data_IF_459020195919
#
_entry.id   IF_459020195919
#
_cell.length_a   1.000
_cell.length_b   1.000
_cell.length_c   1.000
_cell.angle_alpha   90.00
_cell.angle_beta   90.00
_cell.angle_gamma   90.00
#
_symmetry.space_group_name_H-M   'P 1'
#
loop_
_entity.id
_entity.type
_entity.pdbx_description
1 polymer ?
#
# COMPACT_ATOMS: atom_id res chain seq x y z
N UNK A 1 6.40 24.32 3.20
CA UNK A 1 5.19 24.89 2.60
C UNK A 1 4.50 24.97 0.85
N UNK A 2 5.76 26.02 0.45
CA UNK A 2 5.79 26.57 -0.73
C UNK A 2 5.81 25.24 -1.92
N UNK A 3 6.51 24.32 -1.29
CA UNK A 3 6.76 23.18 -2.64
C UNK A 3 5.31 22.35 -2.89
N UNK A 4 4.10 22.49 -1.16
CA UNK A 4 2.84 21.70 -1.77
C UNK A 4 1.87 21.98 -2.31
N UNK A 5 2.23 23.56 -2.20
CA UNK A 5 1.22 24.50 -3.58
C UNK A 5 1.24 23.94 -4.73
N UNK A 6 2.78 24.70 -5.06
CA UNK A 6 3.54 24.33 -6.42
C UNK A 6 3.02 22.53 -7.40
N UNK A 7 3.00 22.07 -6.38
CA UNK A 7 3.15 20.21 -6.43
C UNK A 7 1.36 20.42 -6.58
N UNK A 8 0.60 20.63 -6.33
CA UNK A 8 -0.93 21.00 -6.26
C UNK A 8 -1.36 21.32 -7.34
N UNK A 9 -0.93 22.77 -7.85
CA UNK A 9 -1.07 23.06 -9.30
C UNK A 9 -0.80 22.12 -10.11
N UNK A 10 0.68 22.12 -10.44
CA UNK A 10 1.20 21.21 -11.72
C UNK A 10 0.17 19.70 -11.33
N UNK A 11 -0.38 19.52 -10.83
CA UNK A 11 -0.99 18.04 -10.91
C UNK A 11 -3.04 18.69 -11.55
N UNK A 12 -3.13 19.61 -11.12
CA UNK A 12 -4.66 20.52 -11.74
C UNK A 12 -3.85 20.07 -13.24
N UNK A 13 -2.79 21.00 -13.04
CA UNK A 13 -2.24 21.48 -14.81
C UNK A 13 -2.27 20.17 -15.79
N UNK A 14 -2.02 19.36 -15.30
CA UNK A 14 -1.47 17.84 -15.79
C UNK A 14 -3.02 17.32 -16.05
N UNK A 15 -3.82 17.28 -15.09
CA UNK A 15 -5.44 16.68 -14.90
C UNK A 15 -6.66 17.20 -16.03
N UNK A 16 -5.65 18.69 -16.76
CA UNK A 16 -6.75 19.31 -17.93
C UNK A 16 -5.93 18.85 -18.84
N UNK A 17 -5.24 18.15 -18.90
CA UNK A 17 -4.18 17.81 -20.72
C UNK A 17 -4.76 16.36 -20.93
N UNK A 18 -5.29 15.34 -19.80
CA UNK A 18 -5.98 14.29 -20.67
C UNK A 18 -5.42 13.09 -19.88
N UNK A 19 -5.56 12.30 -18.51
CA UNK A 19 -5.19 10.51 -18.89
C UNK A 19 -5.82 9.91 -17.42
N UNK A 20 -6.40 9.15 -17.49
CA UNK A 20 -7.23 8.42 -16.90
C UNK A 20 -6.45 7.41 -16.51
N UNK A 21 -4.82 6.88 -16.81
CA UNK A 21 -4.19 5.86 -16.35
C UNK A 21 -3.08 6.47 -15.32
N UNK A 22 -2.72 7.73 -15.89
CA UNK A 22 -1.44 8.24 -15.33
C UNK A 22 -2.15 8.48 -13.94
N UNK A 23 -3.06 9.04 -14.36
CA UNK A 23 -3.87 10.14 -13.26
C UNK A 23 -4.15 8.87 -12.01
N UNK A 24 -5.07 7.72 -11.84
CA UNK A 24 -4.18 6.99 -10.64
C UNK A 24 -3.17 6.82 -10.38
N UNK A 25 -1.99 6.37 -10.65
CA UNK A 25 -0.87 6.33 -10.45
C UNK A 25 -0.55 7.59 -9.58
N UNK A 26 -0.76 8.82 -9.86
CA UNK A 26 -0.35 9.86 -9.58
C UNK A 26 -1.65 9.98 -8.24
N UNK A 27 -2.74 9.82 -8.39
CA UNK A 27 -3.58 10.37 -7.08
C UNK A 27 -3.05 8.83 -5.65
N UNK A 28 -2.30 7.81 -6.55
CA UNK A 28 -1.66 6.81 -5.01
C UNK A 28 -0.39 7.22 -5.00
N UNK A 29 0.11 8.36 -5.28
CA UNK A 29 2.05 8.97 -4.97
C UNK A 29 1.12 10.23 -3.72
N UNK A 30 0.33 10.58 -4.52
CA UNK A 30 -0.27 12.09 -3.56
C UNK A 30 -1.04 11.36 -2.15
N UNK A 31 -1.83 10.51 -2.18
CA UNK A 31 -2.46 10.05 -0.67
C UNK A 31 -1.37 9.54 0.00
N UNK A 32 -0.53 9.02 -0.74
CA UNK A 32 0.67 8.56 0.37
C UNK A 32 1.57 9.74 1.04
N UNK A 33 2.43 10.89 -0.20
CA UNK A 33 2.63 12.38 0.65
C UNK A 33 1.77 13.03 1.59
N UNK A 34 0.38 12.52 1.16
CA UNK A 34 -0.34 13.81 2.30
C UNK A 34 -0.75 12.65 3.36
N UNK A 35 -0.38 11.42 3.29
CA UNK A 35 -0.82 10.41 4.59
C UNK A 35 0.67 10.54 5.64
N UNK A 36 1.83 10.77 4.44
CA UNK A 36 3.10 11.14 5.20
C UNK A 36 3.64 11.25 6.92
N UNK A 37 2.95 12.14 7.33
CA UNK A 37 2.85 13.13 8.54
C UNK A 37 2.01 11.89 9.21
N UNK A 38 1.09 11.58 9.02
CA UNK A 38 -0.11 11.33 10.05
C UNK A 38 -0.26 9.32 9.93
N UNK A 39 0.28 8.60 9.06
CA UNK A 39 0.48 7.26 9.28
C UNK A 39 1.44 6.46 10.05
N UNK A 40 0.32 5.32 10.83
CA UNK A 40 1.33 4.58 11.39
C UNK A 40 2.62 4.10 11.01
N UNK A 41 3.50 4.63 11.57
CA UNK A 41 5.34 3.51 10.99
C UNK A 41 5.46 2.43 10.41
N UNK A 42 4.33 1.54 11.11
CA UNK A 42 4.61 0.19 10.49
C UNK A 42 3.90 0.57 8.80
N UNK A 43 2.63 0.99 8.81
CA UNK A 43 1.81 1.40 7.31
C UNK A 43 2.96 1.65 6.65
N UNK A 44 3.77 2.42 6.95
CA UNK A 44 4.82 3.45 6.00
C UNK A 44 5.56 3.14 5.55
N UNK A 45 6.20 1.63 6.74
CA UNK A 45 6.96 0.62 6.20
C UNK A 45 6.86 -0.21 4.92
N UNK A 46 5.87 -0.76 4.99
CA UNK A 46 5.02 -1.53 4.06
C UNK A 46 4.81 -0.83 3.12
N UNK A 47 4.12 0.21 2.86
CA UNK A 47 4.07 0.55 1.75
C UNK A 47 5.17 1.09 1.11
N UNK A 48 6.68 1.58 1.92
CA UNK A 48 7.94 1.63 1.18
C UNK A 48 8.66 0.33 0.60
N UNK A 49 7.97 -0.79 0.93
CA UNK A 49 8.94 -2.05 1.11
C UNK A 49 10.01 -2.09 1.55
N UNK A 50 10.19 -1.09 2.41
CA UNK A 50 11.23 -1.34 3.32
C UNK A 50 11.17 -2.95 4.29
N UNK A 51 11.88 -4.02 3.82
CA UNK A 51 11.65 -5.33 4.51
C UNK A 51 12.11 -5.17 5.68
N UNK A 52 13.58 -4.81 5.78
CA UNK A 52 13.85 -4.46 7.49
C UNK A 52 13.55 -3.93 8.14
N UNK A 53 12.99 -2.87 8.32
CA UNK A 53 12.20 -2.21 8.88
C UNK A 53 10.84 -2.81 9.18
N UNK A 54 10.06 -3.38 8.74
CA UNK A 54 8.94 -4.17 8.80
C UNK A 54 9.26 -4.99 9.79
N UNK A 55 10.67 -6.37 9.46
CA UNK A 55 10.23 -7.05 10.21
C UNK A 55 11.13 -6.92 11.61
N UNK A 56 11.81 -6.04 11.45
CA UNK A 56 12.43 -5.21 13.14
C UNK A 56 10.70 -5.05 13.66
N UNK A 57 9.55 -4.21 13.04
CA UNK A 57 8.66 -4.11 13.81
C UNK A 57 8.18 -5.03 14.07
N UNK A 58 8.06 -5.80 13.52
CA UNK A 58 6.94 -7.16 14.21
C UNK A 58 7.80 -7.94 15.07
N UNK A 59 8.91 -8.11 15.29
CA UNK A 59 9.57 -8.19 16.29
C UNK A 59 9.32 -7.75 17.37
N UNK A 60 9.40 -6.34 17.29
CA UNK A 60 9.03 -5.10 18.56
C UNK A 60 7.54 -5.28 18.81
N UNK A 61 6.88 -6.51 18.28
CA UNK A 61 5.51 -6.34 19.11
C UNK A 61 4.21 -5.91 18.05
N UNK A 62 4.43 -5.17 16.40
CA UNK A 62 3.60 -4.60 15.77
C UNK A 62 2.42 -5.37 15.05
N UNK A 63 1.21 -5.23 15.22
CA UNK A 63 0.41 -6.25 15.38
C UNK A 63 0.42 -5.97 13.48
N UNK A 64 0.67 -7.87 12.84
CA UNK A 64 0.22 -7.98 11.53
C UNK A 64 -1.22 -7.67 10.93
N UNK A 65 -2.11 -7.81 11.74
CA UNK A 65 -3.40 -8.04 10.84
C UNK A 65 -3.82 -5.93 11.46
N UNK A 66 -3.18 -5.82 12.16
CA UNK A 66 -3.52 -4.20 12.21
C UNK A 66 -4.47 -3.62 11.21
N UNK A 67 -5.91 -3.08 11.51
CA UNK A 67 -6.63 -2.16 10.03
C UNK A 67 -6.59 -0.82 10.12
N UNK A 68 -5.92 0.15 9.40
CA UNK A 68 -5.87 1.51 9.19
C UNK A 68 -7.30 1.71 8.09
N UNK A 69 -7.93 2.36 7.99
CA UNK A 69 -8.69 3.11 6.92
C UNK A 69 -9.38 1.68 6.75
N UNK A 70 -9.74 0.38 7.11
CA UNK A 70 -10.25 -0.74 7.48
C UNK A 70 -9.41 -1.65 6.40
N UNK A 71 -8.31 -1.31 5.93
CA UNK A 71 -7.17 -2.06 5.63
C UNK A 71 -6.04 -2.78 6.09
N UNK A 72 -5.66 -3.64 5.87
CA UNK A 72 -4.93 -4.20 6.96
C UNK A 72 -3.20 -4.01 6.18
N UNK A 73 -2.18 -4.36 6.74
CA UNK A 73 -1.21 -4.28 6.14
C UNK A 73 -0.53 -5.02 4.55
N UNK A 74 -1.30 -6.33 4.78
CA UNK A 74 -1.34 -7.35 3.52
C UNK A 74 -1.50 -6.40 2.39
N UNK A 75 -2.73 -5.77 2.62
CA UNK A 75 -3.92 -5.09 1.79
C UNK A 75 -3.18 -4.43 1.23
N UNK A 76 -2.10 -3.17 1.70
CA UNK A 76 -1.28 -2.35 1.45
C UNK A 76 -0.24 -2.84 0.67
N UNK A 77 0.79 -3.80 1.01
CA UNK A 77 2.05 -4.56 0.11
C UNK A 77 1.28 -5.13 -0.93
N UNK A 78 0.10 -5.55 -1.27
CA UNK A 78 -0.70 -5.86 -2.11
C UNK A 78 -0.76 -4.78 -3.58
N UNK A 79 -1.42 -3.44 -2.59
CA UNK A 79 -1.76 -2.59 -3.89
C UNK A 79 -0.68 -1.94 -4.12
N UNK A 80 0.66 -2.23 -3.73
CA UNK A 80 1.77 -0.88 -3.72
C UNK A 80 3.06 -2.34 -4.49
N UNK A 81 2.71 -3.56 -4.35
CA UNK A 81 3.41 -4.39 -5.08
C UNK A 81 4.61 -4.85 -4.15
N UNK A 82 4.35 -4.73 -3.04
CA UNK A 82 5.85 -5.27 -2.20
C UNK A 82 5.84 -6.96 -2.06
N UNK A 83 5.92 -7.53 -2.82
CA UNK A 83 6.18 -9.23 -2.93
C UNK A 83 6.93 -9.52 -1.50
N UNK A 84 7.74 -8.81 -1.32
CA UNK A 84 8.93 -9.09 -0.35
C UNK A 84 7.93 -9.28 1.06
N UNK A 85 7.66 -8.02 1.24
CA UNK A 85 6.65 -7.88 2.25
C UNK A 85 5.92 -8.43 1.89
N UNK A 86 4.69 -8.84 1.58
CA UNK A 86 3.76 -10.34 1.50
C UNK A 86 4.17 -11.08 2.24
N UNK A 87 5.22 -11.88 1.41
CA UNK A 87 5.57 -12.79 1.44
C UNK A 87 6.36 -13.22 3.54
N UNK A 88 6.95 -11.85 3.93
CA UNK A 88 6.98 -11.27 5.17
C UNK A 88 5.89 -12.03 6.39
N UNK A 89 5.20 -10.80 5.92
CA UNK A 89 3.64 -10.55 6.43
C UNK A 89 2.92 -11.95 6.82
N UNK A 90 2.79 -12.80 5.36
CA UNK A 90 1.98 -13.84 5.54
C UNK A 90 2.99 -14.62 6.32
N UNK A 91 4.19 -15.19 6.55
CA UNK A 91 5.24 -16.02 6.99
C UNK A 91 5.04 -15.71 8.96
N UNK A 92 4.18 -14.34 9.29
CA UNK A 92 3.90 -13.83 10.59
C UNK A 92 2.53 -14.08 10.95
N UNK A 93 1.63 -14.85 10.14
CA UNK A 93 0.46 -14.58 10.49
C UNK A 93 -0.79 -13.77 10.11
N UNK A 94 -0.35 -12.58 8.83
CA UNK A 94 -1.02 -11.84 8.09
C UNK A 94 -2.67 -13.05 7.60
N UNK A 95 -3.77 -12.67 7.52
CA UNK A 95 -5.25 -12.88 7.00
C UNK A 95 -5.24 -12.99 5.55
N UNK A 96 -4.68 -13.81 4.75
CA UNK A 96 -4.41 -13.75 3.00
C UNK A 96 -6.05 -13.27 2.94
N UNK A 97 -7.04 -14.24 3.28
CA UNK A 97 -8.66 -13.61 2.79
C UNK A 97 -9.32 -12.26 3.61
N UNK A 98 -8.58 -11.63 4.36
CA UNK A 98 -9.20 -10.70 4.93
C UNK A 98 -9.70 -9.93 3.94
N UNK A 99 -10.89 -9.33 3.84
CA UNK A 99 -11.69 -8.17 3.12
C UNK A 99 -11.71 -6.65 4.11
N UNK A 100 -11.43 -5.58 3.00
CA UNK A 100 -11.64 -4.04 3.59
C UNK A 100 -12.69 -3.91 3.31
N UNK A 101 -13.25 -2.50 3.77
CA UNK A 101 -14.78 -2.13 3.98
C UNK A 101 -15.39 -2.60 2.84
N UNK A 102 -14.57 -2.55 1.45
CA UNK A 102 -15.35 -2.47 0.20
C UNK A 102 -15.48 -4.33 -0.14
N UNK A 103 -15.40 -5.07 0.63
CA UNK A 103 -15.11 -6.30 0.63
C UNK A 103 -13.75 -6.93 -0.44
N UNK A 104 -12.73 -5.87 -1.19
CA UNK A 104 -11.86 -6.20 -0.83
C UNK A 104 -10.63 -6.94 -0.77
N UNK A 105 -10.04 -8.22 -1.11
CA UNK A 105 -8.72 -8.84 0.07
C UNK A 105 -7.89 -8.00 -0.93
N UNK A 106 -7.01 -8.62 -0.42
CA UNK A 106 -5.56 -8.24 -0.88
C UNK A 106 -5.19 -8.56 -2.19
N UNK A 107 -6.03 -9.81 -2.40
CA UNK A 107 -5.33 -10.07 -3.69
C UNK A 107 -6.44 -9.18 -5.04
N UNK A 108 -7.80 -9.13 -4.72
CA UNK A 108 -7.90 -8.27 -5.62
C UNK A 108 -7.53 -6.61 -5.30
N UNK A 109 -7.27 -5.98 -4.61
CA UNK A 109 -6.10 -4.88 -4.90
C UNK A 109 -5.12 -4.73 -5.36
N UNK A 110 -4.30 -6.01 -5.10
CA UNK A 110 -3.16 -6.29 -6.24
C UNK A 110 -3.67 -6.75 -8.02
N UNK A 111 -4.51 -7.01 -7.94
CA UNK A 111 -5.57 -7.25 -9.53
C UNK A 111 -5.74 -5.35 -10.22
N UNK A 112 -6.36 -4.55 -8.73
CA UNK A 112 -6.69 -3.45 -9.28
C UNK A 112 -5.52 -2.18 -9.29
N UNK A 113 -4.70 -3.16 -8.84
CA UNK A 113 -3.17 -2.39 -9.12
C UNK A 113 -2.26 -3.00 -10.26
N UNK A 114 -2.85 -3.37 -10.81
CA UNK A 114 -1.78 -4.32 -11.36
C UNK A 114 -0.47 -5.03 -11.23
N UNK A 115 -0.48 -5.26 -10.11
CA UNK A 115 0.37 -5.30 -8.79
C UNK A 115 0.83 -7.00 -9.38
N UNK A 116 1.73 -7.34 -10.23
CA UNK A 116 2.02 -8.81 -10.78
C UNK A 116 2.68 -9.73 -10.03
N UNK A 117 3.67 -8.75 -9.42
CA UNK A 117 4.61 -10.16 -8.28
C UNK A 117 3.67 -10.34 -6.93
N UNK A 118 3.18 -9.29 -6.62
CA UNK A 118 2.25 -9.30 -5.78
C UNK A 118 1.11 -10.12 -5.79
N UNK A 119 0.49 -10.11 -6.96
CA UNK A 119 -0.60 -11.39 -7.49
C UNK A 119 0.20 -13.00 -7.26
N UNK A 120 1.20 -12.82 -7.60
CA UNK A 120 1.82 -14.28 -8.12
C UNK A 120 2.32 -15.25 -6.14
N UNK A 121 2.71 -14.12 -5.81
CA UNK A 121 3.00 -14.45 -4.37
C UNK A 121 2.07 -14.75 -3.66
N UNK A 122 1.09 -13.79 -3.76
CA UNK A 122 -0.36 -14.43 -2.78
C UNK A 122 -0.73 -15.59 -3.41
N UNK A 123 -0.70 -15.99 -4.49
CA UNK A 123 -1.44 -17.22 -5.75
C UNK A 123 -0.42 -18.39 -4.81
N UNK A 124 0.80 -18.44 -4.42
CA UNK A 124 1.69 -18.94 -3.97
C UNK A 124 1.18 -19.16 -2.57
N UNK A 125 1.07 -18.52 -1.84
CA UNK A 125 0.86 -18.27 -0.25
C UNK A 125 -1.11 -18.61 0.33
N UNK A 126 -1.46 -18.75 -1.18
CA UNK A 126 -3.62 -18.64 -0.64
C UNK A 126 -3.38 -20.69 -0.44
#
# INVERSE_FOLDING_TARGET
MKKSIMTVLMILFISSVNFASEDLQVLDIYDYELVDNNIDPFFKAVIKGDLETVAKMIEDGSDVNLRIGGKTPLMYAARYNRADVIRLLVGKGAVVGAKDNQGNTAMKLAELANAKEAMEVLKEMS
#
